data_IF_327462625373
#
_entry.id   IF_327462625373
#
_cell.length_a   1.000
_cell.length_b   1.000
_cell.length_c   1.000
_cell.angle_alpha   90.00
_cell.angle_beta   90.00
_cell.angle_gamma   90.00
#
_symmetry.space_group_name_H-M   'P 1'
#
loop_
_entity.id
_entity.type
_entity.pdbx_description
1 polymer ?
#
# COMPACT_ATOMS: atom_id res chain seq x y z
N UNK A 1 19.21 -12.11 11.89
CA UNK A 1 17.52 -12.19 11.62
C UNK A 1 16.99 -11.44 9.93
N UNK A 2 17.32 -10.41 9.83
CA UNK A 2 16.31 -9.90 8.60
C UNK A 2 16.62 -10.82 7.47
N UNK A 3 17.67 -11.63 7.15
CA UNK A 3 17.66 -12.09 5.84
C UNK A 3 16.90 -13.29 6.19
N UNK A 4 17.10 -14.09 7.12
CA UNK A 4 15.89 -15.07 7.63
C UNK A 4 14.70 -14.62 7.05
N UNK A 5 14.23 -13.68 7.71
CA UNK A 5 13.06 -13.44 7.42
C UNK A 5 12.26 -13.06 6.24
N UNK A 6 13.04 -12.22 5.55
CA UNK A 6 12.95 -12.17 4.14
C UNK A 6 13.24 -13.34 3.14
N UNK A 7 13.59 -14.44 3.81
CA UNK A 7 13.80 -16.10 3.18
C UNK A 7 12.51 -16.44 2.93
N UNK A 8 11.95 -16.33 4.61
CA UNK A 8 10.63 -16.94 4.57
C UNK A 8 9.58 -16.37 3.89
N UNK A 9 9.93 -15.18 4.00
CA UNK A 9 8.59 -14.25 2.74
C UNK A 9 8.82 -14.59 1.83
N UNK A 10 9.73 -14.68 1.13
CA UNK A 10 10.32 -15.18 -0.12
C UNK A 10 9.92 -16.71 -0.52
N UNK A 11 9.72 -17.45 0.15
CA UNK A 11 9.68 -19.03 0.06
C UNK A 11 8.42 -20.03 0.55
N UNK A 12 7.55 -19.17 1.13
CA UNK A 12 6.43 -19.31 1.15
C UNK A 12 5.54 -19.03 0.83
N UNK A 13 4.31 -19.21 0.84
CA UNK A 13 2.84 -18.97 -0.05
C UNK A 13 2.37 -17.78 0.69
N UNK A 14 1.73 -17.04 -0.24
CA UNK A 14 0.99 -15.63 0.50
C UNK A 14 -0.17 -15.66 0.78
N UNK A 15 -1.05 -14.97 1.82
CA UNK A 15 -2.56 -15.16 2.02
C UNK A 15 -2.86 -16.76 2.65
N UNK A 16 -2.24 -17.15 3.12
CA UNK A 16 -2.34 -18.68 3.97
C UNK A 16 -2.26 -17.87 5.71
N UNK A 17 -3.62 -17.97 6.25
CA UNK A 17 -3.34 -17.04 7.75
C UNK A 17 -2.65 -17.96 8.81
N UNK A 18 -1.67 -17.35 9.52
CA UNK A 18 -0.95 -17.81 10.54
C UNK A 18 0.22 -19.29 9.64
N UNK A 19 0.89 -18.75 8.61
CA UNK A 19 1.70 -19.84 8.11
C UNK A 19 3.33 -19.11 8.37
N UNK A 20 4.06 -19.72 7.99
CA UNK A 20 5.45 -18.80 8.46
C UNK A 20 6.42 -17.69 7.71
N UNK A 21 5.07 -17.30 6.60
CA UNK A 21 5.28 -16.09 5.90
C UNK A 21 5.01 -14.76 6.74
N UNK A 22 3.47 -15.18 7.11
CA UNK A 22 2.73 -13.99 7.89
C UNK A 22 3.62 -13.54 9.47
N UNK A 23 4.03 -15.00 10.17
CA UNK A 23 4.80 -15.02 10.76
C UNK A 23 5.89 -14.02 10.77
N UNK A 24 7.00 -14.19 9.68
CA UNK A 24 8.12 -13.50 9.12
C UNK A 24 7.59 -12.11 8.89
N UNK A 25 6.22 -12.05 7.87
CA UNK A 25 5.73 -10.34 8.02
C UNK A 25 5.80 -9.63 8.91
N UNK A 26 4.75 -10.32 10.37
CA UNK A 26 5.12 -8.93 11.57
C UNK A 26 6.75 -9.16 11.52
N UNK A 27 7.19 -10.22 12.22
CA UNK A 27 8.93 -10.04 12.54
C UNK A 27 9.42 -8.58 11.81
N UNK A 28 9.05 -8.74 10.18
CA UNK A 28 9.82 -7.95 9.54
C UNK A 28 9.79 -6.29 9.95
N UNK A 29 8.00 -6.06 9.90
CA UNK A 29 7.33 -4.93 10.71
C UNK A 29 8.05 -4.67 11.67
N UNK A 30 8.07 -5.48 12.69
CA UNK A 30 8.64 -5.19 13.65
C UNK A 30 9.88 -4.52 14.00
N UNK A 31 10.66 -5.26 13.22
CA UNK A 31 12.17 -4.61 12.92
C UNK A 31 12.23 -3.59 11.65
N UNK A 32 11.33 -3.24 11.29
CA UNK A 32 11.46 -2.07 10.25
C UNK A 32 11.22 -0.97 11.10
N UNK A 33 10.58 -0.78 12.27
CA UNK A 33 9.55 -0.24 13.07
C UNK A 33 10.68 1.29 13.20
N UNK A 34 10.06 2.70 13.17
CA UNK A 34 11.05 3.92 13.44
C UNK A 34 12.15 3.97 12.76
N UNK A 35 11.68 3.52 11.24
CA UNK A 35 12.40 3.48 9.70
C UNK A 35 14.26 3.13 10.48
N UNK A 36 14.03 1.76 10.87
CA UNK A 36 15.04 1.63 11.20
C UNK A 36 16.34 0.94 10.14
N UNK A 37 16.69 2.18 9.75
CA UNK A 37 17.85 2.01 8.16
C UNK A 37 18.83 0.87 7.94
N UNK A 38 19.62 -0.15 9.16
CA UNK A 38 20.27 -1.39 8.89
C UNK A 38 19.37 -2.33 8.65
N UNK A 39 18.14 -2.74 9.03
CA UNK A 39 17.41 -3.35 8.13
C UNK A 39 16.72 -3.16 6.83
N UNK A 40 16.45 -1.76 6.38
CA UNK A 40 16.17 -1.56 5.66
C UNK A 40 17.39 -1.79 4.40
N UNK A 41 18.85 -1.20 4.38
CA UNK A 41 19.57 -1.74 3.95
C UNK A 41 20.04 -2.92 3.67
N UNK A 42 20.07 -3.57 4.45
CA UNK A 42 19.91 -5.81 4.49
C UNK A 42 18.59 -5.75 3.65
N UNK A 43 17.79 -5.33 3.58
CA UNK A 43 16.39 -5.36 2.93
C UNK A 43 16.75 -5.53 1.03
N UNK A 44 16.80 -3.78 1.04
CA UNK A 44 18.01 -3.29 -0.37
C UNK A 44 18.47 -4.07 -0.81
N UNK A 45 19.65 -4.77 0.01
CA UNK A 45 21.28 -5.74 -0.59
C UNK A 45 20.09 -7.20 -1.02
N UNK A 46 19.38 -7.32 -0.04
CA UNK A 46 18.75 -8.94 -0.61
C UNK A 46 17.72 -9.00 -1.53
N UNK A 47 16.96 -7.70 -2.11
CA UNK A 47 16.57 -7.61 -2.89
C UNK A 47 17.18 -7.75 -4.44
N UNK A 48 18.45 -6.50 -4.26
CA UNK A 48 19.27 -6.79 -5.24
C UNK A 48 21.01 -8.04 -5.90
N UNK A 49 20.70 -8.61 -4.60
CA UNK A 49 22.29 -9.62 -4.76
C UNK A 49 21.34 -10.62 -4.75
N UNK A 50 20.38 -11.12 -3.31
CA UNK A 50 19.86 -12.28 -3.44
C UNK A 50 18.89 -12.95 -3.89
N UNK A 51 17.71 -11.92 -4.19
CA UNK A 51 16.16 -12.12 -4.97
C UNK A 51 16.28 -11.91 -6.48
N UNK A 52 17.22 -12.69 -6.81
CA UNK A 52 17.25 -12.38 -8.40
C UNK A 52 16.07 -12.53 -9.51
N UNK A 53 15.24 -13.12 -8.83
CA UNK A 53 13.93 -13.44 -9.14
C UNK A 53 12.82 -12.53 -8.69
N UNK A 54 12.96 -11.72 -7.63
CA UNK A 54 12.16 -11.03 -6.87
C UNK A 54 10.53 -11.67 -6.54
N UNK A 55 11.21 -13.37 -5.73
CA UNK A 55 10.14 -13.35 -5.16
C UNK A 55 9.61 -12.88 -4.28
N UNK A 56 10.22 -12.05 -2.89
CA UNK A 56 9.75 -11.07 -1.97
C UNK A 56 8.78 -10.39 -2.24
N UNK A 57 9.11 -9.52 -3.79
CA UNK A 57 8.22 -8.38 -4.29
C UNK A 57 6.98 -9.31 -4.50
N UNK A 58 7.41 -10.75 -5.69
CA UNK A 58 6.16 -10.78 -6.13
C UNK A 58 5.02 -11.71 -5.07
N UNK A 59 5.67 -12.04 -3.92
CA UNK A 59 4.81 -12.52 -2.78
C UNK A 59 4.14 -10.90 -2.03
N UNK A 60 4.70 -10.39 -2.31
CA UNK A 60 3.88 -8.86 -1.87
C UNK A 60 2.76 -8.39 -2.76
N UNK A 61 2.99 -8.90 -3.80
CA UNK A 61 2.44 -8.63 -5.01
C UNK A 61 0.97 -9.48 -4.93
N UNK A 62 1.59 -10.73 -5.16
CA UNK A 62 0.63 -11.45 -4.50
C UNK A 62 -0.63 -11.02 -3.44
N UNK A 63 -0.15 -11.01 -3.04
CA UNK A 63 -0.75 -10.40 -1.57
C UNK A 63 -2.07 -8.67 -2.25
N UNK A 64 -1.30 -7.75 -2.52
CA UNK A 64 -2.24 -6.66 -3.33
C UNK A 64 -2.88 -7.24 -4.18
N UNK A 65 -2.82 -8.42 -4.81
CA UNK A 65 -3.64 -8.63 -5.76
C UNK A 65 -4.90 -9.36 -5.53
N UNK A 66 -4.82 -10.48 -4.15
CA UNK A 66 -6.04 -10.54 -3.25
C UNK A 66 -6.73 -9.71 -3.03
N UNK A 67 -6.13 -8.68 -2.15
CA UNK A 67 -6.84 -6.95 -1.69
C UNK A 67 -7.52 -6.41 -3.05
N UNK A 68 -7.08 -6.20 -4.25
CA UNK A 68 -7.73 -6.26 -5.53
C UNK A 68 -9.02 -6.56 -5.34
N UNK A 69 -8.82 -7.91 -5.72
CA UNK A 69 -10.51 -8.98 -5.92
C UNK A 69 -11.03 -8.64 -4.50
N UNK A 70 -10.50 -8.97 -4.15
CA UNK A 70 -11.75 -8.68 -2.41
C UNK A 70 -12.04 -7.31 -2.33
N UNK A 71 -11.48 -6.01 -2.61
CA UNK A 71 -12.19 -5.16 -2.78
C UNK A 71 -13.35 -4.95 -4.24
N UNK A 72 -12.86 -5.35 -5.14
CA UNK A 72 -13.89 -5.94 -6.50
C UNK A 72 -15.08 -6.39 -6.20
N UNK A 73 -15.19 -7.42 -5.66
CA UNK A 73 -16.32 -8.20 -4.91
C UNK A 73 -17.31 -7.39 -3.76
N UNK A 74 -16.02 -6.90 -2.77
CA UNK A 74 -16.48 -5.83 -2.06
C UNK A 74 -17.48 -5.08 -2.84
N UNK A 75 -17.29 -4.31 -3.73
CA UNK A 75 -17.96 -3.06 -4.82
C UNK A 75 -18.85 -3.52 -5.27
N UNK A 76 -19.21 -4.63 -5.70
CA UNK A 76 -20.33 -5.64 -6.38
C UNK A 76 -21.21 -5.92 -5.43
N UNK A 77 -20.94 -6.42 -4.22
CA UNK A 77 -21.95 -6.63 -3.12
C UNK A 77 -22.36 -5.38 -3.20
N UNK A 78 -21.97 -4.43 -2.57
CA UNK A 78 -22.72 -2.59 -2.59
C UNK A 78 -23.05 -1.77 -3.26
N UNK A 79 -22.63 -2.61 -4.37
CA UNK A 79 -23.17 -1.72 -5.75
C UNK A 79 -24.89 -1.35 -5.68
N UNK A 80 -26.03 -1.50 -4.75
CA UNK A 80 -27.04 -1.38 -5.00
C UNK A 80 -27.25 -0.87 -3.69
N UNK A 81 -27.23 -0.95 -2.61
CA UNK A 81 -27.22 -1.02 -1.12
C UNK A 81 -25.89 -1.23 -0.18
N UNK A 82 -25.87 -0.92 0.92
CA UNK A 82 -24.67 -1.32 2.23
C UNK A 82 -25.62 -2.83 2.26
N UNK A 83 -24.10 -3.52 2.42
CA UNK A 83 -23.55 -4.98 3.00
C UNK A 83 -22.92 -4.83 3.81
N UNK A 84 -23.16 -5.13 5.27
CA UNK A 84 -22.34 -5.19 6.30
C UNK A 84 -21.01 -5.94 5.93
N UNK A 85 -19.77 -5.97 6.51
CA UNK A 85 -18.44 -6.69 5.84
C UNK A 85 -18.74 -8.13 6.48
N UNK A 86 -18.49 -9.21 5.94
CA UNK A 86 -18.74 -10.35 6.68
C UNK A 86 -17.22 -10.81 6.93
N UNK A 87 -16.82 -11.76 8.14
CA UNK A 87 -15.79 -11.83 8.72
C UNK A 87 -14.85 -12.29 8.20
N UNK A 88 -14.84 -13.29 6.92
CA UNK A 88 -13.80 -13.53 5.59
C UNK A 88 -13.25 -12.32 4.95
N UNK A 89 -14.02 -11.34 4.91
CA UNK A 89 -14.05 -9.84 3.83
C UNK A 89 -13.35 -9.34 5.27
N UNK A 90 -13.13 -9.09 6.60
CA UNK A 90 -12.45 -8.39 7.55
C UNK A 90 -11.32 -9.11 7.96
N UNK A 91 -11.31 -10.41 7.68
CA UNK A 91 -9.66 -11.21 8.02
C UNK A 91 -8.94 -10.90 6.53
N UNK A 92 -9.65 -10.63 5.56
CA UNK A 92 -8.57 -10.14 4.04
C UNK A 92 -8.26 -8.96 4.15
N UNK A 93 -9.25 -7.64 4.89
CA UNK A 93 -8.70 -6.62 4.92
C UNK A 93 -7.36 -6.49 6.06
N UNK A 94 -7.86 -7.14 6.54
CA UNK A 94 -6.48 -6.48 7.62
C UNK A 94 -5.27 -7.27 6.93
N UNK A 95 -5.40 -8.66 6.21
CA UNK A 95 -4.26 -8.94 5.40
C UNK A 95 -3.78 -8.12 4.76
N UNK A 96 -4.52 -7.52 3.87
CA UNK A 96 -4.46 -6.11 2.80
C UNK A 96 -3.48 -4.86 4.06
N UNK A 97 -4.49 -4.41 5.69
CA UNK A 97 -3.34 -3.78 6.04
C UNK A 97 -2.14 -3.75 6.92
N UNK A 98 -1.91 -4.84 6.82
CA UNK A 98 -0.39 -6.05 7.21
C UNK A 98 0.39 -5.56 5.60
N UNK A 99 -0.20 -5.77 4.98
CA UNK A 99 0.52 -5.87 3.94
C UNK A 99 1.61 -4.12 2.97
N UNK A 100 0.14 -3.38 3.56
CA UNK A 100 0.38 -1.83 2.95
C UNK A 100 1.37 -1.74 4.19
N UNK A 101 1.12 -1.70 5.50
CA UNK A 101 2.30 -0.93 6.89
C UNK A 101 3.83 -1.75 6.28
N UNK A 102 3.63 -3.03 5.68
CA UNK A 102 5.03 -3.58 5.96
C UNK A 102 5.94 -2.83 4.35
N UNK A 103 4.85 -2.06 4.00
CA UNK A 103 5.64 -1.49 2.20
C UNK A 103 5.93 -0.19 2.42
N UNK A 104 4.89 -0.03 3.77
CA UNK A 104 5.14 1.93 3.89
C UNK A 104 6.26 1.58 4.64
N UNK A 105 6.99 0.97 5.97
CA UNK A 105 7.63 0.94 6.65
C UNK A 105 8.96 0.40 5.67
N UNK A 106 9.23 -0.15 4.45
CA UNK A 106 10.31 0.02 3.76
C UNK A 106 10.58 1.29 3.16
N UNK A 107 9.56 2.41 3.08
CA UNK A 107 9.96 3.46 2.63
C UNK A 107 10.20 4.63 4.12
N UNK A 108 9.87 3.88 5.10
CA UNK A 108 9.50 5.02 5.90
C UNK A 108 11.18 5.57 5.85
N UNK A 109 11.27 7.05 6.47
CA UNK A 109 12.35 8.05 6.97
C UNK A 109 12.40 8.41 5.37
N UNK A 110 12.03 8.57 4.04
CA UNK A 110 12.44 8.75 2.69
C UNK A 110 13.63 8.09 2.29
N UNK A 111 13.46 6.50 2.80
CA UNK A 111 15.13 5.43 1.83
C UNK A 111 14.81 5.38 0.48
N UNK A 112 15.16 6.13 0.23
CA UNK A 112 15.28 6.04 -1.48
C UNK A 112 15.39 4.92 -2.68
N UNK A 113 16.78 4.08 -1.72
CA UNK A 113 16.68 2.89 -2.49
C UNK A 113 15.62 1.75 -2.41
N UNK A 114 15.05 1.63 -1.37
CA UNK A 114 13.52 0.90 -0.98
C UNK A 114 12.54 1.81 -2.08
N UNK A 115 12.42 3.03 -2.34
CA UNK A 115 11.60 4.19 -2.79
C UNK A 115 11.64 3.67 -4.29
N UNK A 116 12.74 3.78 -4.86
CA UNK A 116 13.08 3.24 -6.52
C UNK A 116 13.04 1.60 -6.39
N UNK A 117 13.20 0.79 -5.78
CA UNK A 117 13.11 -0.54 -5.43
C UNK A 117 11.56 -0.92 -5.74
N UNK A 118 11.03 -0.40 -5.41
CA UNK A 118 9.24 -1.00 -5.19
C UNK A 118 8.47 -0.51 -6.61
N UNK A 119 8.99 0.50 -7.37
CA UNK A 119 8.49 1.25 -8.41
C UNK A 119 9.18 0.51 -9.93
N UNK A 120 10.58 -0.12 -9.65
CA UNK A 120 11.94 -0.47 -11.16
C UNK A 120 12.53 -1.17 -10.22
N UNK A 121 13.05 -2.44 -11.03
CA UNK A 121 14.21 -3.19 -10.55
C UNK A 121 14.52 -4.17 -12.23
N UNK A 122 15.51 -2.83 -12.09
CA UNK A 122 16.50 -2.99 -13.58
C UNK A 122 17.19 -4.58 -13.06
N UNK A 123 18.05 -4.70 -12.23
CA UNK A 123 18.79 -5.85 -11.47
C UNK A 123 17.98 -7.14 -11.48
N UNK A 124 16.81 -6.92 -11.63
CA UNK A 124 15.84 -8.07 -11.54
C UNK A 124 15.25 -8.87 -12.83
N UNK A 125 15.20 -10.27 -13.18
CA UNK A 125 14.49 -10.70 -14.57
C UNK A 125 13.15 -10.39 -14.39
N UNK A 126 12.20 -10.09 -13.62
CA UNK A 126 10.94 -9.37 -13.38
C UNK A 126 10.69 -7.86 -13.16
N UNK A 127 9.82 -7.02 -13.64
CA UNK A 127 9.64 -6.03 -13.23
C UNK A 127 8.32 -6.00 -12.52
N UNK A 128 8.38 -5.67 -10.90
CA UNK A 128 7.38 -5.89 -9.94
C UNK A 128 6.79 -4.43 -9.83
N UNK A 129 5.90 -3.09 -10.47
CA UNK A 129 5.95 -2.22 -9.67
C UNK A 129 4.41 -1.91 -8.88
N UNK A 130 4.91 -1.85 -7.90
CA UNK A 130 4.35 -2.33 -5.97
C UNK A 130 2.86 -0.99 -6.70
N UNK A 131 3.75 0.26 -6.52
CA UNK A 131 3.26 1.31 -6.90
C UNK A 131 1.83 1.63 -7.51
N UNK A 132 2.09 1.06 -8.37
CA UNK A 132 0.98 0.80 -9.60
C UNK A 132 -0.25 -0.08 -9.41
N UNK A 133 0.27 -0.65 -8.54
CA UNK A 133 -0.45 -1.86 -8.54
C UNK A 133 -1.50 -1.43 -6.87
N UNK A 134 -0.88 -0.70 -6.06
CA UNK A 134 -1.41 0.12 -4.89
C UNK A 134 -2.34 1.45 -5.36
N UNK A 135 -2.23 2.04 -6.66
CA UNK A 135 -2.99 3.18 -7.49
C UNK A 135 -3.98 3.04 -7.59
N UNK A 136 -3.88 1.06 -8.09
CA UNK A 136 -5.26 0.57 -8.41
C UNK A 136 -6.25 0.24 -7.75
N UNK A 137 -5.72 -0.17 -6.76
CA UNK A 137 -6.16 -0.17 -5.01
C UNK A 137 -6.87 0.71 -4.65
N UNK A 138 -6.12 2.07 -5.16
CA UNK A 138 -6.58 3.40 -3.90
C UNK A 138 -7.97 3.82 -4.89
N UNK A 139 -7.74 3.60 -6.08
CA UNK A 139 -8.54 4.11 -7.61
C UNK A 139 -10.06 3.33 -7.03
N UNK A 140 -9.80 1.97 -7.25
CA UNK A 140 -11.33 0.92 -6.95
C UNK A 140 -11.91 0.87 -5.69
N UNK A 141 -10.89 1.40 -4.79
CA UNK A 141 -11.28 1.96 -3.43
C UNK A 141 -12.42 3.46 -3.59
N UNK A 142 -12.25 4.66 -4.19
CA UNK A 142 -12.39 5.69 -4.17
C UNK A 142 -12.54 6.21 -5.58
N UNK A 143 -13.08 5.41 -6.78
CA UNK A 143 -13.58 6.29 -7.83
C UNK A 143 -14.50 7.09 -8.12
N UNK A 144 -15.50 6.70 -7.13
CA UNK A 144 -16.90 6.95 -7.13
C UNK A 144 -17.77 7.41 -5.33
N UNK A 145 -18.18 8.83 -5.45
CA UNK A 145 -18.53 9.40 -4.25
C UNK A 145 -19.32 8.37 -3.58
N UNK A 146 -19.98 7.38 -4.81
CA UNK A 146 -21.04 6.56 -3.97
C UNK A 146 -20.14 4.99 -3.57
N UNK A 147 -18.88 4.98 -3.86
CA UNK A 147 -18.35 3.67 -3.35
C UNK A 147 -17.96 4.42 -1.72
N UNK A 148 -17.33 5.52 -1.66
CA UNK A 148 -17.00 6.17 -0.35
C UNK A 148 -18.35 5.84 0.46
N UNK A 149 -19.41 5.89 0.32
CA UNK A 149 -20.38 6.92 1.09
C UNK A 149 -20.66 4.99 1.74
N UNK A 150 -20.44 3.88 0.76
CA UNK A 150 -21.42 2.25 1.45
C UNK A 150 -19.94 1.89 2.00
N UNK A 151 -18.78 2.02 2.27
CA UNK A 151 -17.56 1.51 3.07
C UNK A 151 -18.04 1.51 4.31
N UNK A 152 -17.43 0.40 5.29
CA UNK A 152 -17.50 0.75 6.81
C UNK A 152 -16.14 1.38 6.95
N UNK A 153 -16.09 1.64 8.36
CA UNK A 153 -14.76 2.30 8.88
C UNK A 153 -13.76 1.37 8.69
N UNK A 154 -13.82 0.13 8.51
CA UNK A 154 -11.80 -0.84 8.58
C UNK A 154 -11.86 -0.69 6.83
N UNK A 155 -12.84 -0.37 6.12
CA UNK A 155 -12.43 -0.32 4.49
C UNK A 155 -11.78 1.10 4.79
N UNK A 156 -12.56 2.16 4.76
CA UNK A 156 -11.96 3.40 5.03
C UNK A 156 -10.42 3.31 5.88
N UNK A 157 -10.24 2.62 6.69
CA UNK A 157 -8.56 2.11 7.16
C UNK A 157 -7.80 2.20 6.44
N UNK A 158 -8.32 1.02 5.56
CA UNK A 158 -7.30 0.32 4.43
C UNK A 158 -7.16 1.50 3.19
N UNK A 159 -7.78 2.17 2.82
CA UNK A 159 -7.94 3.46 2.08
C UNK A 159 -7.11 4.46 2.77
N UNK A 160 -7.02 4.83 4.15
CA UNK A 160 -5.96 5.74 4.79
C UNK A 160 -4.75 4.61 4.30
N UNK A 161 -4.34 3.35 4.99
CA UNK A 161 -3.35 2.69 4.77
C UNK A 161 -2.60 2.42 3.36
N UNK A 162 -3.36 2.61 2.43
CA UNK A 162 -2.90 2.86 1.20
C UNK A 162 -2.39 4.22 0.64
N UNK A 163 -2.89 5.50 1.04
CA UNK A 163 -2.18 6.70 1.39
C UNK A 163 -0.88 6.63 1.88
N UNK A 164 -0.87 6.08 3.04
CA UNK A 164 0.11 6.07 4.05
C UNK A 164 1.50 5.63 3.17
N UNK A 165 1.24 4.82 2.16
CA UNK A 165 2.32 4.06 1.51
C UNK A 165 2.47 4.71 0.54
N UNK A 166 1.46 5.07 -0.36
CA UNK A 166 1.92 6.30 -1.41
C UNK A 166 2.50 7.31 -1.22
N UNK A 167 2.29 7.90 0.37
CA UNK A 167 3.01 9.14 0.82
C UNK A 167 4.49 8.83 0.80
N UNK A 168 4.80 7.65 1.58
CA UNK A 168 5.86 7.01 2.16
C UNK A 168 6.89 6.95 0.48
N UNK A 169 5.71 6.64 -0.23
CA UNK A 169 7.11 6.58 -1.86
C UNK A 169 7.43 7.53 -2.39
N UNK A 170 6.73 8.59 -2.02
CA UNK A 170 7.15 9.48 -2.80
C UNK A 170 7.58 10.90 -1.97
N UNK A 171 7.62 10.80 -0.32
CA UNK A 171 7.87 11.71 0.29
C UNK A 171 9.47 11.86 0.46
N UNK A 172 10.16 12.96 0.42
CA UNK A 172 11.89 13.56 0.21
C UNK A 172 11.49 13.74 -1.25
N UNK A 173 12.49 13.91 -1.89
CA UNK A 173 12.92 14.03 -3.16
C UNK A 173 12.93 12.66 -3.85
N UNK A 174 12.34 12.25 -4.12
CA UNK A 174 12.20 10.84 -5.52
C UNK A 174 11.13 11.78 -6.31
N UNK A 175 12.05 11.90 -7.43
CA UNK A 175 10.88 13.18 -8.39
C UNK A 175 10.03 11.68 -9.01
N UNK A 176 10.98 10.20 -9.90
CA UNK A 176 10.12 9.43 -10.69
C UNK A 176 9.16 8.75 -9.69
N UNK A 177 9.35 8.67 -8.97
CA UNK A 177 7.43 8.43 -8.03
C UNK A 177 6.54 9.61 -7.86
N UNK A 178 7.19 10.84 -7.84
CA UNK A 178 6.08 12.04 -8.02
C UNK A 178 5.92 12.56 -8.88
N UNK A 179 6.37 11.80 -10.33
CA UNK A 179 5.62 12.24 -11.27
C UNK A 179 4.83 11.05 -11.52
N UNK A 180 5.44 10.03 -11.32
CA UNK A 180 4.11 8.07 -12.00
C UNK A 180 2.71 8.86 -11.07
N UNK A 181 2.80 9.33 -9.93
CA UNK A 181 1.37 9.40 -8.97
C UNK A 181 1.12 10.36 -9.21
N UNK A 182 1.48 11.88 -9.14
CA UNK A 182 1.05 12.87 -9.73
C UNK A 182 0.51 13.46 -11.72
N UNK A 183 1.03 12.16 -12.32
CA UNK A 183 0.55 12.21 -14.12
C UNK A 183 -0.77 10.82 -13.43
N UNK A 184 -0.68 10.34 -12.70
CA UNK A 184 -1.50 9.00 -12.71
C UNK A 184 -3.28 9.07 -12.52
N UNK A 185 -3.93 9.92 -13.28
CA UNK A 185 -4.99 9.73 -13.36
C UNK A 185 -5.91 9.06 -12.44
N UNK A 186 -5.63 7.27 -12.22
CA UNK A 186 -6.04 6.82 -11.43
C UNK A 186 -6.07 7.42 -9.77
N UNK A 187 -4.90 7.59 -9.10
CA UNK A 187 -4.28 8.21 -7.95
C UNK A 187 -5.03 9.77 -8.07
N UNK A 188 -5.04 10.52 -9.23
CA UNK A 188 -5.75 11.53 -9.00
C UNK A 188 -7.23 12.27 -8.95
N UNK A 189 -7.72 10.62 -9.49
CA UNK A 189 -9.31 10.88 -9.67
C UNK A 189 -9.88 10.26 -8.41
N UNK A 190 -9.04 9.47 -7.18
CA UNK A 190 -9.06 9.05 -6.19
C UNK A 190 -9.46 10.00 -4.94
N UNK A 191 -8.11 11.20 -5.14
CA UNK A 191 -8.46 11.93 -4.16
C UNK A 191 -8.94 12.83 -4.49
N UNK A 192 -9.05 13.54 -5.68
CA UNK A 192 -10.45 14.08 -6.11
C UNK A 192 -11.64 13.85 -5.54
N UNK A 193 -11.80 12.53 -5.59
CA UNK A 193 -13.30 12.08 -5.14
C UNK A 193 -13.22 11.99 -3.45
N UNK A 194 -12.07 11.69 -3.05
CA UNK A 194 -11.85 11.97 -1.26
C UNK A 194 -12.11 13.10 -1.02
N UNK A 195 -11.59 14.28 -1.23
CA UNK A 195 -11.39 15.28 -0.74
C UNK A 195 -13.13 15.78 -0.28
N UNK A 196 -13.99 16.12 -1.32
CA UNK A 196 -15.43 16.52 -1.15
C UNK A 196 -16.42 15.56 -0.54
N UNK A 197 -15.30 13.97 -0.24
CA UNK A 197 -16.73 12.74 -0.78
C UNK A 197 -17.06 13.43 1.17
N UNK A 198 -18.76 12.47 1.40
CA UNK A 198 -19.37 12.33 2.54
C UNK A 198 -18.94 11.15 2.77
N UNK A 199 -18.76 11.39 3.63
CA UNK A 199 -18.35 9.84 4.54
C UNK A 199 -19.70 8.98 5.07
N UNK A 200 -19.96 7.98 5.37
CA UNK A 200 -21.50 7.73 6.14
C UNK A 200 -20.63 7.71 7.65
N UNK A 201 -22.10 7.77 8.50
CA UNK A 201 -22.65 7.67 9.96
C UNK A 201 -21.71 6.59 10.56
N UNK A 202 -21.59 5.64 9.39
CA UNK A 202 -20.62 4.12 10.11
C UNK A 202 -18.92 4.31 10.21
N UNK A 203 -18.43 5.01 9.87
CA UNK A 203 -16.96 5.74 9.63
C UNK A 203 -16.79 6.78 10.85
N UNK A 204 -15.71 6.19 11.69
CA UNK A 204 -15.29 7.18 12.60
C UNK A 204 -15.33 8.90 12.22
N UNK A 205 -15.50 9.72 13.29
CA UNK A 205 -15.48 10.94 12.80
C UNK A 205 -13.41 11.52 12.13
N UNK A 206 -13.04 10.61 13.14
CA UNK A 206 -11.55 10.29 13.50
C UNK A 206 -10.80 10.00 11.75
N UNK A 207 -11.34 8.73 11.43
CA UNK A 207 -10.96 8.00 10.36
C UNK A 207 -11.21 8.65 8.91
N UNK A 208 -12.67 9.54 9.27
CA UNK A 208 -12.90 10.54 7.87
C UNK A 208 -12.29 11.55 7.32
N UNK A 209 -11.69 12.56 8.71
CA UNK A 209 -10.04 13.54 8.88
C UNK A 209 -8.90 13.08 8.51
N UNK A 210 -8.77 11.99 8.82
CA UNK A 210 -7.35 11.31 8.83
C UNK A 210 -7.24 11.42 7.43
N UNK A 211 -8.24 10.21 6.67
CA UNK A 211 -8.20 10.11 5.13
C UNK A 211 -8.24 11.27 4.19
N UNK A 212 -8.72 12.45 4.68
CA UNK A 212 -9.37 13.91 3.62
C UNK A 212 -7.45 14.01 3.96
N UNK A 213 -6.59 14.30 5.22
CA UNK A 213 -5.79 14.95 5.48
C UNK A 213 -4.17 14.01 4.98
N UNK A 214 -4.79 12.35 4.31
CA UNK A 214 -4.06 11.78 3.54
C UNK A 214 -3.44 12.19 2.38
N UNK A 215 -5.07 12.45 1.90
CA UNK A 215 -5.70 12.70 0.77
C UNK A 215 -4.73 14.26 0.14
N UNK A 216 -4.70 15.16 1.03
CA UNK A 216 -4.18 16.09 0.71
C UNK A 216 -2.53 16.31 1.23
N UNK A 217 -2.45 14.92 1.50
CA UNK A 217 -0.28 14.98 2.31
C UNK A 217 0.27 14.29 0.84
N UNK A 218 -0.44 13.94 0.59
CA UNK A 218 -0.06 12.94 -0.95
C UNK A 218 0.14 14.17 -2.09
N UNK A 219 -1.21 14.78 -2.55
CA UNK A 219 -0.70 15.94 -3.25
C UNK A 219 0.55 17.13 -2.67
N UNK A 220 0.61 17.12 -1.81
CA UNK A 220 1.73 18.23 -1.12
C UNK A 220 3.08 17.53 -1.76
N UNK A 221 3.16 15.95 -1.00
CA UNK A 221 4.21 15.29 -1.69
C UNK A 221 4.99 14.85 -3.00
N UNK A 222 3.73 14.80 -3.74
CA UNK A 222 3.89 14.88 -5.21
C UNK A 222 4.12 16.35 -5.85
N UNK A 223 4.54 17.17 -4.66
CA UNK A 223 4.86 18.63 -5.20
C UNK A 223 6.33 19.11 -4.68
N UNK A 224 6.38 17.76 -3.86
CA UNK A 224 8.17 18.70 -2.87
C UNK A 224 8.99 18.71 -4.17
N UNK A 225 9.41 17.60 -4.70
CA UNK A 225 10.34 17.45 -5.88
C UNK A 225 10.26 18.45 -7.17
N UNK A 226 9.41 18.99 -7.49
CA UNK A 226 9.13 20.32 -8.58
C UNK A 226 10.58 20.99 -8.85
N UNK A 227 11.16 20.94 -9.78
CA UNK A 227 12.15 21.74 -10.28
C UNK A 227 11.48 23.80 -10.57
N UNK A 228 10.18 23.54 -11.28
CA UNK A 228 9.54 24.73 -11.51
C UNK A 228 9.34 25.57 -10.25
N UNK A 229 10.15 25.93 -8.97
CA UNK A 229 10.33 26.56 -7.64
C UNK A 229 10.95 27.94 -8.68
#
# INVERSE_FOLDING_TARGET
>A
VTHVVLTAIATHAPNIDDNAADCAMALLMELLRMGNRQVQETTHRYLTVTDRHGKLLTHMRQRLLAALDLMRERKDQVADRFVKLALVQRRGIHRALRTMEAIQLLCEGHFKPLQETIREQPMLSVNINLINDIIKLLFLQCDSPRSIRRMEDLEVTLTCSTLDVLIESVQGPCPANQELIAMSAPAMTAVKTILPAVFSSRVSKYTRFLTKSRALQLCASCLEGRKDK
#
